data_IF_729975108707
#
_entry.id   IF_729975108707
#
_cell.length_a   1.000
_cell.length_b   1.000
_cell.length_c   1.000
_cell.angle_alpha   90.00
_cell.angle_beta   90.00
_cell.angle_gamma   90.00
#
_symmetry.space_group_name_H-M   'P 1'
#
loop_
_entity.id
_entity.type
_entity.pdbx_description
1 polymer ?
#
# COMPACT_ATOMS: atom_id res chain seq x y z
N UNK A 1 7.24 12.23 25.35
CA UNK A 1 6.43 10.69 24.19
C UNK A 1 7.38 11.22 23.48
N UNK A 2 7.99 11.06 22.54
CA UNK A 2 8.35 10.41 21.15
C UNK A 2 7.27 10.07 20.05
N UNK A 3 6.54 11.11 19.01
CA UNK A 3 5.75 10.66 17.78
C UNK A 3 5.61 9.43 17.85
N UNK A 4 6.91 8.67 17.76
CA UNK A 4 6.51 7.13 17.28
C UNK A 4 5.75 6.44 18.57
N UNK A 5 5.69 6.78 19.78
CA UNK A 5 4.98 5.84 20.98
C UNK A 5 3.79 6.45 20.69
N UNK A 6 3.33 7.23 20.71
CA UNK A 6 1.88 7.56 19.92
C UNK A 6 1.26 7.50 19.36
N UNK A 7 1.75 7.23 18.44
CA UNK A 7 1.43 6.31 16.77
C UNK A 7 0.99 5.14 17.16
N UNK A 8 2.18 4.13 17.51
CA UNK A 8 1.42 2.98 17.89
C UNK A 8 0.91 2.44 19.22
N UNK A 9 0.01 3.22 19.49
CA UNK A 9 -0.62 3.14 20.31
C UNK A 9 -2.38 3.11 20.28
N UNK A 10 -2.14 3.47 18.48
CA UNK A 10 -3.80 3.48 17.89
C UNK A 10 -3.60 2.68 16.18
N UNK A 11 -2.02 2.44 15.71
CA UNK A 11 -1.78 1.55 14.54
C UNK A 11 -0.68 0.57 14.95
N UNK A 12 -0.84 -0.16 13.67
CA UNK A 12 -0.06 -1.49 14.04
C UNK A 12 1.37 -1.08 13.95
N UNK A 13 2.53 -1.20 14.35
CA UNK A 13 3.84 -0.67 14.14
C UNK A 13 4.82 -0.80 12.82
N UNK A 14 3.92 -1.50 12.04
CA UNK A 14 4.84 -1.16 10.80
C UNK A 14 4.05 0.05 9.92
N UNK A 15 3.11 0.63 9.94
CA UNK A 15 2.11 1.44 9.72
C UNK A 15 2.73 3.09 10.11
N UNK A 16 3.24 2.49 11.34
CA UNK A 16 3.79 4.00 12.62
C UNK A 16 5.04 4.00 11.72
N UNK A 17 5.80 2.75 11.60
CA UNK A 17 7.59 2.69 10.90
C UNK A 17 7.80 3.53 9.68
N UNK A 18 6.21 3.66 8.98
CA UNK A 18 6.22 4.23 7.39
C UNK A 18 5.34 5.55 7.24
N UNK A 19 4.79 5.58 8.52
CA UNK A 19 4.28 7.09 8.41
C UNK A 19 4.50 8.55 7.87
N UNK A 20 6.20 8.35 7.18
CA UNK A 20 6.79 9.45 7.00
C UNK A 20 6.06 9.29 5.13
N UNK A 21 6.28 8.05 4.87
CA UNK A 21 6.20 7.35 3.56
C UNK A 21 4.79 7.73 2.84
N UNK A 22 3.71 7.20 3.88
CA UNK A 22 2.13 7.34 3.70
C UNK A 22 2.00 8.91 3.89
N UNK A 23 2.77 9.69 4.44
CA UNK A 23 2.26 11.23 4.42
C UNK A 23 2.63 12.04 3.51
N UNK A 24 4.22 11.59 2.65
CA UNK A 24 4.51 12.13 1.80
C UNK A 24 3.81 11.62 -0.09
N UNK A 25 3.11 10.87 0.49
CA UNK A 25 2.09 10.17 -0.83
C UNK A 25 1.25 10.93 -0.94
N UNK A 26 0.42 11.26 0.22
CA UNK A 26 -0.87 11.98 0.79
C UNK A 26 -1.45 13.11 -0.30
N UNK A 27 -0.15 14.13 -0.55
CA UNK A 27 -0.76 14.63 -1.67
C UNK A 27 -1.26 14.37 -3.34
N UNK A 28 -0.07 13.22 -3.53
CA UNK A 28 0.20 12.77 -4.79
C UNK A 28 -1.47 12.02 -5.23
N UNK A 29 -2.02 11.06 -4.14
CA UNK A 29 -3.41 10.39 -4.28
C UNK A 29 -4.26 11.56 -4.43
N UNK A 30 -4.34 12.19 -3.27
CA UNK A 30 -5.27 13.60 -3.34
C UNK A 30 -5.72 14.08 -4.59
N UNK A 31 -4.26 14.18 -5.12
CA UNK A 31 -4.65 14.66 -6.39
C UNK A 31 -5.32 13.81 -7.53
N UNK A 32 -4.87 12.32 -7.23
CA UNK A 32 -4.87 11.49 -8.03
C UNK A 32 -6.80 11.67 -8.18
N UNK A 33 -7.13 11.27 -6.79
CA UNK A 33 -8.38 11.54 -6.88
C UNK A 33 -9.15 12.88 -7.26
N UNK A 34 -8.52 13.86 -7.00
CA UNK A 34 -8.95 15.03 -7.74
C UNK A 34 -9.25 14.98 -9.26
N UNK A 35 -8.21 14.40 -10.06
CA UNK A 35 -8.31 14.02 -11.29
C UNK A 35 -9.38 12.76 -12.05
N UNK A 36 -9.48 11.58 -11.14
CA UNK A 36 -10.58 10.62 -11.29
C UNK A 36 -11.92 11.54 -11.18
N UNK A 37 -12.29 12.41 -9.98
CA UNK A 37 -13.40 12.94 -10.32
C UNK A 37 -13.76 14.14 -11.63
N UNK A 38 -12.75 14.21 -12.01
CA UNK A 38 -12.81 15.50 -13.37
C UNK A 38 -12.74 14.39 -14.67
N UNK A 39 -11.46 13.91 -14.63
CA UNK A 39 -11.44 12.96 -16.23
C UNK A 39 -13.26 12.45 -16.70
N UNK A 40 -13.63 11.68 -15.19
CA UNK A 40 -15.06 11.13 -15.49
C UNK A 40 -16.04 11.93 -16.33
N UNK A 41 -15.76 13.72 -15.91
CA UNK A 41 -16.49 14.46 -16.96
C UNK A 41 -16.49 15.02 -18.35
N UNK A 42 -15.16 14.31 -18.71
CA UNK A 42 -14.56 15.56 -20.14
C UNK A 42 -13.64 14.69 -20.31
N UNK A 43 -13.17 14.42 -22.13
CA UNK A 43 -12.34 13.32 -22.70
C UNK A 43 -10.76 14.71 -22.67
N UNK A 44 -10.54 15.90 -22.08
CA UNK A 44 -9.90 16.59 -22.51
C UNK A 44 -8.61 16.62 -20.99
N UNK A 45 -8.88 15.61 -20.04
CA UNK A 45 -8.50 15.22 -19.03
C UNK A 45 -7.39 14.16 -19.38
N UNK A 46 -7.60 13.83 -20.49
CA UNK A 46 -6.63 12.47 -20.78
C UNK A 46 -5.30 12.91 -20.85
N UNK A 47 -4.95 14.43 -20.73
CA UNK A 47 -3.63 14.67 -20.61
C UNK A 47 -2.58 15.00 -19.67
N UNK A 48 -4.28 14.96 -18.52
CA UNK A 48 -3.45 14.96 -16.88
C UNK A 48 -3.06 13.09 -16.66
N UNK A 49 -3.69 12.14 -17.30
CA UNK A 49 -3.31 10.82 -16.91
C UNK A 49 -2.53 10.30 -18.06
N UNK A 50 -2.16 10.57 -19.14
CA UNK A 50 -1.34 10.39 -20.49
C UNK A 50 0.59 9.78 -19.78
N UNK A 51 1.14 10.65 -18.64
CA UNK A 51 2.53 9.57 -17.85
C UNK A 51 1.90 8.81 -17.62
N UNK A 52 0.77 8.09 -16.49
CA UNK A 52 0.28 6.82 -15.92
C UNK A 52 -0.01 6.13 -17.04
N UNK A 53 -0.75 6.84 -18.26
CA UNK A 53 -0.81 5.71 -19.28
C UNK A 53 0.13 5.22 -20.02
N UNK A 54 1.48 5.92 -20.20
CA UNK A 54 2.75 5.53 -20.70
C UNK A 54 3.72 4.97 -19.52
N UNK A 55 3.55 5.14 -18.38
CA UNK A 55 4.03 4.03 -17.26
C UNK A 55 3.39 2.48 -17.58
N UNK A 56 2.23 2.85 -17.64
CA UNK A 56 1.36 1.35 -17.91
C UNK A 56 1.56 0.18 -18.66
N UNK A 57 1.24 1.45 -20.21
CA UNK A 57 2.01 0.38 -21.56
C UNK A 57 3.05 0.43 -21.59
N UNK A 58 4.41 1.30 -20.99
CA UNK A 58 5.73 0.80 -20.75
C UNK A 58 6.08 -0.83 -19.92
N UNK A 59 5.10 -0.69 -19.09
CA UNK A 59 5.15 -2.02 -17.80
C UNK A 59 4.52 -3.36 -18.78
N UNK A 60 3.42 -2.97 -19.64
CA UNK A 60 3.35 -4.38 -20.29
C UNK A 60 4.37 -4.59 -21.35
N UNK A 61 4.91 -3.56 -22.47
CA UNK A 61 6.18 -3.82 -23.26
C UNK A 61 7.37 -4.38 -22.41
N UNK A 62 7.71 -3.80 -22.00
CA UNK A 62 9.12 -4.55 -20.68
C UNK A 62 8.65 -6.03 -20.46
N UNK A 63 7.61 -5.88 -19.62
CA UNK A 63 7.91 -7.12 -18.86
C UNK A 63 7.23 -8.42 -20.09
N UNK A 64 6.67 -7.90 -20.95
CA UNK A 64 6.85 -8.98 -22.24
C UNK A 64 7.47 -9.11 -22.70
N UNK A 65 8.81 -8.19 -22.98
CA UNK A 65 10.03 -8.34 -23.77
C UNK A 65 10.66 -9.57 -22.56
N UNK A 66 10.89 -9.12 -21.73
CA UNK A 66 11.68 -9.97 -20.51
C UNK A 66 11.60 -11.14 -20.80
N UNK A 67 10.27 -11.40 -20.95
CA UNK A 67 9.43 -12.91 -20.94
C UNK A 67 9.24 -13.57 -21.96
N UNK A 68 10.24 -12.99 -23.32
CA UNK A 68 9.61 -13.21 -24.65
C UNK A 68 8.55 -13.24 -25.29
N UNK A 69 7.51 -12.33 -24.86
CA UNK A 69 6.19 -12.10 -25.61
C UNK A 69 5.98 -11.78 -27.05
N UNK A 70 7.37 -11.17 -27.07
CA UNK A 70 7.72 -10.31 -28.14
C UNK A 70 6.08 -9.21 -29.07
N UNK A 71 6.70 -8.12 -27.70
CA UNK A 71 5.92 -6.44 -28.23
C UNK A 71 6.80 -6.21 -29.68
N UNK A 72 5.37 -5.72 -30.49
CA UNK A 72 5.36 -5.46 -31.56
C UNK A 72 5.53 -4.14 -31.99
N UNK A 73 4.42 -3.90 -31.24
CA UNK A 73 3.51 -2.11 -31.14
C UNK A 73 3.44 -1.39 -29.99
N UNK A 74 3.49 -0.61 -29.56
CA UNK A 74 2.98 0.65 -28.31
C UNK A 74 2.78 1.54 -28.94
N UNK A 75 1.46 1.92 -28.24
CA UNK A 75 0.49 3.28 -28.54
C UNK A 75 -0.11 3.75 -27.49
N UNK A 76 0.41 5.08 -27.51
CA UNK A 76 -0.33 6.12 -26.38
C UNK A 76 -1.16 7.04 -26.39
N UNK A 77 -1.96 6.93 -27.95
CA UNK A 77 -2.49 7.80 -28.20
C UNK A 77 -3.49 7.36 -28.37
N UNK A 78 -5.15 8.06 -27.59
CA UNK A 78 -6.24 7.68 -27.79
C UNK A 78 -6.93 7.62 -28.65
N UNK A 79 -7.58 6.04 -28.79
CA UNK A 79 -7.94 5.51 -30.09
C UNK A 79 -9.83 5.47 -29.52
N UNK A 80 -10.88 6.14 -30.56
CA UNK A 80 -12.06 5.87 -30.20
C UNK A 80 -12.66 4.36 -30.80
N UNK A 81 -12.61 3.40 -29.69
CA UNK A 81 -12.68 1.97 -30.09
C UNK A 81 -14.98 1.85 -29.44
N UNK A 82 -15.25 2.16 -30.20
CA UNK A 82 -16.79 2.09 -30.07
C UNK A 82 -17.21 3.19 -29.46
N UNK A 83 -17.82 2.98 -28.31
CA UNK A 83 -17.91 4.30 -26.96
C UNK A 83 -17.00 3.94 -25.96
N UNK A 84 -16.02 3.07 -26.08
CA UNK A 84 -14.84 3.27 -25.02
C UNK A 84 -13.28 3.78 -25.95
N UNK A 85 -13.00 4.59 -25.44
CA UNK A 85 -11.86 5.27 -25.15
C UNK A 85 -10.63 4.40 -24.88
N UNK A 86 -9.91 3.87 -25.50
CA UNK A 86 -8.82 3.05 -25.48
C UNK A 86 -7.43 4.06 -25.77
N UNK A 87 -6.72 4.12 -24.41
CA UNK A 87 -5.94 5.07 -23.58
C UNK A 87 -4.43 5.15 -24.63
N UNK A 88 -4.01 3.59 -24.49
CA UNK A 88 -2.99 3.30 -24.61
C UNK A 88 -3.17 1.36 -24.95
N UNK A 89 -2.44 0.97 -25.76
CA UNK A 89 -2.14 -0.59 -26.01
C UNK A 89 -0.70 -0.97 -26.20
N UNK A 90 -0.40 -2.21 -26.12
CA UNK A 90 0.78 -3.22 -26.13
C UNK A 90 0.00 -4.69 -27.40
N UNK A 91 0.63 -4.60 -28.29
CA UNK A 91 0.63 -5.91 -29.34
C UNK A 91 1.62 -6.73 -28.83
N UNK A 92 1.33 -8.23 -29.04
CA UNK A 92 2.14 -9.21 -28.74
C UNK A 92 1.84 -9.93 -29.53
N UNK A 93 3.35 -10.37 -30.62
CA UNK A 93 3.61 -11.69 -31.79
C UNK A 93 3.60 -12.92 -30.73
N UNK A 94 4.09 -13.07 -29.32
CA UNK A 94 4.19 -14.59 -29.03
C UNK A 94 3.62 -14.28 -27.47
N UNK A 95 2.28 -14.74 -27.32
CA UNK A 95 1.47 -14.43 -26.09
C UNK A 95 1.49 -15.95 -26.23
N UNK A 96 2.04 -16.43 -24.69
CA UNK A 96 1.89 -18.09 -24.57
C UNK A 96 1.07 -18.04 -23.10
N UNK A 97 0.46 -19.18 -22.54
CA UNK A 97 0.19 -19.74 -21.00
C UNK A 97 1.12 -18.87 -20.28
N UNK A 98 2.66 -18.91 -20.19
CA UNK A 98 3.79 -18.70 -18.95
C UNK A 98 3.71 -17.18 -18.55
N UNK A 99 3.44 -16.73 -20.12
CA UNK A 99 4.15 -14.88 -19.94
C UNK A 99 2.68 -13.92 -20.38
N UNK A 100 1.73 -15.12 -20.39
CA UNK A 100 0.55 -14.30 -20.19
C UNK A 100 0.27 -13.36 -19.64
N UNK A 101 -0.16 -13.97 -17.79
CA UNK A 101 -0.06 -13.60 -16.78
C UNK A 101 0.87 -12.15 -16.21
N UNK A 102 1.98 -12.39 -16.18
CA UNK A 102 3.19 -11.73 -15.72
C UNK A 102 2.86 -10.54 -16.96
N UNK A 103 2.63 -10.53 -18.37
CA UNK A 103 2.44 -9.49 -18.87
C UNK A 103 1.71 -8.13 -18.72
N UNK A 104 0.10 -9.35 -18.87
CA UNK A 104 -0.96 -8.50 -18.36
C UNK A 104 -0.94 -7.96 -17.08
N UNK A 105 -0.38 -8.52 -16.18
CA UNK A 105 -0.38 -7.69 -14.67
C UNK A 105 1.02 -7.25 -14.55
N UNK A 106 1.39 -6.69 -15.18
CA UNK A 106 3.05 -5.60 -15.31
C UNK A 106 2.48 -4.54 -14.94
N UNK A 107 1.15 -4.06 -15.22
CA UNK A 107 0.72 -2.37 -14.85
C UNK A 107 0.68 -2.47 -13.21
N UNK A 108 0.48 -3.49 -12.41
CA UNK A 108 0.83 -3.47 -10.88
C UNK A 108 2.25 -3.33 -10.33
N UNK A 109 2.95 -3.38 -10.80
CA UNK A 109 4.30 -3.05 -10.87
C UNK A 109 4.60 -1.18 -11.03
N UNK A 110 3.42 -0.32 -11.66
CA UNK A 110 3.91 1.11 -11.95
C UNK A 110 3.71 1.97 -10.41
N UNK A 111 2.96 0.70 -9.41
CA UNK A 111 2.51 0.87 -8.15
C UNK A 111 3.83 1.29 -7.59
N UNK A 112 4.89 1.27 -7.75
CA UNK A 112 5.80 0.66 -7.10
C UNK A 112 6.67 1.76 -7.28
N UNK A 113 6.47 2.67 -8.47
CA UNK A 113 7.10 3.70 -8.70
C UNK A 113 7.10 5.23 -7.90
N UNK A 114 5.78 5.27 -7.42
CA UNK A 114 5.12 6.46 -6.33
C UNK A 114 5.76 5.68 -4.74
N UNK A 115 5.68 4.50 -4.46
CA UNK A 115 6.37 4.46 -3.07
C UNK A 115 8.13 4.00 -3.37
N UNK A 116 8.56 3.67 -4.33
CA UNK A 116 10.23 3.91 -4.31
C UNK A 116 10.65 5.77 -3.97
N UNK A 117 9.71 6.48 -4.93
CA UNK A 117 10.53 7.59 -5.13
C UNK A 117 10.03 8.36 -3.94
N UNK A 118 9.31 7.96 -2.64
CA UNK A 118 8.23 8.29 -1.28
C UNK A 118 9.58 7.35 -0.07
N UNK A 119 9.91 6.55 -0.30
CA UNK A 119 11.15 5.93 0.46
C UNK A 119 12.41 6.62 -0.11
N UNK A 120 12.99 7.49 -0.83
CA UNK A 120 14.12 7.78 -1.29
C UNK A 120 14.20 9.44 -0.79
N UNK A 121 13.28 9.64 -1.00
CA UNK A 121 12.60 11.55 -0.30
C UNK A 121 12.53 11.72 0.94
N UNK A 122 12.09 10.50 2.17
CA UNK A 122 11.47 10.52 3.51
C UNK A 122 12.23 9.73 3.84
N UNK A 123 13.94 10.49 4.53
CA UNK A 123 14.48 10.52 5.22
C UNK A 123 14.84 11.04 6.59
N UNK A 124 15.44 11.22 7.27
CA UNK A 124 15.76 11.77 8.81
C UNK A 124 15.67 13.21 8.39
N UNK A 125 14.43 13.69 9.08
CA UNK A 125 14.68 15.39 9.07
C UNK A 125 14.19 15.95 7.72
N UNK A 126 13.61 15.00 6.59
CA UNK A 126 12.66 15.00 5.58
C UNK A 126 11.80 16.26 5.39
N UNK A 127 11.67 17.61 4.78
CA UNK A 127 10.47 18.38 4.78
C UNK A 127 10.14 18.57 3.22
N UNK A 128 8.04 18.90 3.11
CA UNK A 128 8.08 18.62 1.79
C UNK A 128 8.55 20.19 1.22
N UNK A 129 9.16 19.87 0.06
CA UNK A 129 9.51 21.27 -0.85
C UNK A 129 9.07 21.15 -2.42
N UNK A 130 9.30 22.55 -2.62
CA UNK A 130 8.97 22.81 -4.02
C UNK A 130 9.12 21.59 -5.08
N UNK A 131 10.48 20.68 -4.92
CA UNK A 131 10.45 20.03 -5.73
C UNK A 131 9.22 18.76 -5.79
N UNK A 132 9.15 18.30 -4.06
CA UNK A 132 8.02 17.38 -4.41
C UNK A 132 6.58 18.07 -4.48
N UNK A 133 6.56 19.10 -4.43
CA UNK A 133 5.21 19.55 -5.29
C UNK A 133 5.30 19.23 -6.89
N UNK A 134 5.97 19.19 -7.44
CA UNK A 134 6.30 18.85 -8.79
C UNK A 134 6.32 17.72 -8.93
N UNK A 135 7.01 16.55 -8.16
CA UNK A 135 6.75 15.44 -7.94
C UNK A 135 5.57 14.79 -7.70
N UNK A 136 4.86 15.90 -7.05
CA UNK A 136 3.14 15.12 -6.64
C UNK A 136 2.14 15.28 -8.09
N UNK A 137 2.72 15.98 -9.08
CA UNK A 137 1.87 15.66 -10.17
C UNK A 137 2.38 14.88 -11.23
N UNK A 138 3.47 14.33 -11.28
CA UNK A 138 4.50 13.23 -12.08
C UNK A 138 3.87 11.85 -11.09
N UNK A 139 3.45 11.89 -9.86
CA UNK A 139 3.23 10.89 -9.09
C UNK A 139 1.55 10.41 -8.90
N UNK A 140 0.81 11.41 -9.14
CA UNK A 140 -0.43 10.79 -9.10
C UNK A 140 -1.26 10.32 -10.30
N UNK A 141 -1.29 10.51 -11.37
CA UNK A 141 -1.06 9.92 -13.13
C UNK A 141 -1.09 8.07 -12.41
N UNK A 142 0.15 8.10 -11.57
CA UNK A 142 0.80 6.51 -11.47
C UNK A 142 -0.27 5.76 -10.47
N UNK A 143 -1.44 6.65 -10.00
CA UNK A 143 -2.67 6.02 -8.91
C UNK A 143 -3.57 5.97 -9.24
N UNK A 144 -3.91 6.23 -10.82
CA UNK A 144 -4.96 5.98 -11.45
C UNK A 144 -4.52 4.62 -12.54
N UNK A 145 -3.11 4.94 -13.07
CA UNK A 145 -2.95 3.61 -14.25
C UNK A 145 -2.21 2.61 -13.76
N UNK A 146 -1.63 2.29 -12.56
CA UNK A 146 -1.38 1.17 -12.15
C UNK A 146 -2.74 -0.45 -11.88
N UNK A 147 -3.74 0.12 -12.22
CA UNK A 147 -5.01 -1.00 -12.12
C UNK A 147 -5.00 -1.85 -13.82
N UNK A 148 -4.82 -2.79 -13.70
CA UNK A 148 -4.73 -3.60 -15.00
C UNK A 148 -6.17 -3.21 -15.78
N UNK A 149 -6.62 -2.87 -17.35
CA UNK A 149 -7.85 -3.00 -17.85
C UNK A 149 -8.27 -4.58 -17.58
N UNK A 150 -9.93 -4.82 -18.28
CA UNK A 150 -10.62 -5.75 -18.24
C UNK A 150 -10.34 -6.75 -19.12
N UNK A 151 -9.02 -5.95 -20.43
CA UNK A 151 -8.80 -6.76 -21.61
C UNK A 151 -7.45 -7.77 -20.65
N UNK A 152 -6.36 -6.64 -19.33
CA UNK A 152 -5.31 -7.47 -19.16
C UNK A 152 -6.05 -8.89 -18.15
N UNK A 153 -6.66 -8.64 -17.39
CA UNK A 153 -7.48 -9.34 -16.69
C UNK A 153 -8.25 -10.79 -16.90
N UNK A 154 -8.34 -10.94 -18.40
CA UNK A 154 -8.64 -11.83 -19.39
C UNK A 154 -7.66 -12.55 -19.73
N UNK A 155 -6.67 -11.61 -20.00
CA UNK A 155 -5.96 -12.43 -20.75
C UNK A 155 -4.68 -12.87 -19.20
N UNK A 156 -4.80 -12.53 -18.13
CA UNK A 156 -4.26 -12.44 -17.21
C UNK A 156 -4.50 -14.16 -17.17
N UNK A 157 -6.02 -14.29 -16.83
CA UNK A 157 -6.62 -15.65 -17.20
C UNK A 157 -6.40 -16.81 -17.71
N UNK A 158 -5.85 -16.77 -18.95
CA UNK A 158 -5.00 -17.55 -20.01
C UNK A 158 -3.95 -18.26 -19.55
N UNK A 159 -3.39 -17.69 -18.10
CA UNK A 159 -2.09 -18.65 -17.35
C UNK A 159 -2.76 -18.83 -15.95
N UNK A 160 -3.60 -19.27 -16.44
CA UNK A 160 -4.43 -19.88 -14.98
C UNK A 160 -3.62 -21.27 -14.03
N UNK A 161 -2.50 -21.94 -14.93
CA UNK A 161 -1.76 -22.71 -14.28
C UNK A 161 -1.02 -22.29 -13.34
N UNK A 162 -0.41 -20.49 -13.62
CA UNK A 162 0.30 -19.79 -12.42
C UNK A 162 -0.06 -19.60 -11.53
N UNK A 163 -1.35 -19.56 -11.60
CA UNK A 163 -2.62 -19.19 -10.44
C UNK A 163 -2.74 -20.58 -9.54
N UNK A 164 -2.98 -21.76 -10.23
CA UNK A 164 -2.82 -23.18 -9.30
C UNK A 164 -1.27 -22.55 -8.01
N UNK A 165 0.07 -22.81 -9.38
CA UNK A 165 1.17 -22.32 -8.67
C UNK A 165 1.73 -21.75 -7.43
N UNK A 166 1.08 -20.57 -7.51
CA UNK A 166 1.18 -19.90 -6.24
C UNK A 166 0.16 -19.63 -5.61
N UNK A 167 -1.17 -20.50 -5.60
CA UNK A 167 -2.32 -20.80 -4.63
C UNK A 167 -1.50 -21.96 -3.57
N UNK A 168 -1.01 -22.82 -4.44
CA UNK A 168 -0.09 -24.27 -4.16
C UNK A 168 1.04 -23.73 -3.10
N UNK A 169 1.78 -22.79 -3.53
CA UNK A 169 2.81 -22.13 -2.68
C UNK A 169 2.83 -21.40 -1.55
N UNK A 170 1.68 -20.37 -1.82
CA UNK A 170 1.01 -19.56 -1.16
C UNK A 170 0.52 -20.76 0.35
N UNK A 171 -0.06 -21.62 -0.01
CA UNK A 171 -0.75 -22.91 0.75
C UNK A 171 0.34 -22.96 1.30
N UNK A 172 1.45 -23.62 0.86
CA UNK A 172 2.49 -24.66 1.63
C UNK A 172 2.88 -23.70 2.60
N UNK A 173 3.22 -22.38 2.61
CA UNK A 173 3.51 -20.88 2.57
C UNK A 173 3.08 -21.26 4.30
N UNK A 174 2.00 -21.03 3.99
CA UNK A 174 0.87 -20.64 5.52
C UNK A 174 0.90 -22.43 6.24
N UNK A 175 1.23 -23.41 5.86
CA UNK A 175 1.25 -24.36 6.45
C UNK A 175 2.77 -24.86 7.12
N UNK A 176 3.67 -24.43 6.47
CA UNK A 176 5.10 -24.74 7.14
C UNK A 176 5.29 -23.57 8.12
N UNK A 177 5.13 -22.41 7.99
CA UNK A 177 4.90 -21.12 8.13
C UNK A 177 3.72 -20.40 8.99
N UNK A 178 3.07 -20.77 10.26
CA UNK A 178 1.54 -20.38 10.91
C UNK A 178 1.93 -18.93 11.24
N UNK A 179 3.21 -18.87 11.73
CA UNK A 179 3.85 -17.96 12.89
C UNK A 179 3.82 -16.49 11.91
N UNK A 180 3.98 -16.82 10.52
CA UNK A 180 4.16 -14.98 9.99
C UNK A 180 3.21 -14.31 10.03
N UNK A 181 1.86 -14.86 9.88
CA UNK A 181 0.74 -13.82 10.24
C UNK A 181 0.50 -13.84 12.22
N UNK A 182 0.83 -14.34 12.99
CA UNK A 182 0.56 -14.43 13.99
C UNK A 182 1.32 -13.56 14.93
N UNK A 183 2.63 -12.69 13.99
CA UNK A 183 3.10 -11.64 15.05
C UNK A 183 2.46 -9.98 14.53
N UNK A 184 1.54 -10.01 13.35
CA UNK A 184 0.49 -9.21 13.41
C UNK A 184 -0.42 -8.39 14.32
N UNK A 185 -0.62 -9.38 15.23
CA UNK A 185 -1.68 -9.34 16.64
C UNK A 185 -0.98 -8.66 17.87
N UNK A 186 -0.24 -7.76 17.89
CA UNK A 186 0.22 -7.56 19.06
C UNK A 186 -0.57 -6.83 20.20
N UNK A 187 -2.14 -6.78 20.07
CA UNK A 187 -3.10 -6.08 20.55
C UNK A 187 -3.93 -7.22 22.10
N UNK A 188 -4.02 -8.28 21.22
CA UNK A 188 -4.73 -9.55 22.11
C UNK A 188 -3.84 -9.62 23.68
N UNK A 189 -2.75 -9.82 24.31
CA UNK A 189 -1.79 -9.93 25.58
C UNK A 189 -2.08 -8.72 26.53
N UNK A 190 -2.23 -7.46 25.81
CA UNK A 190 -2.26 -6.45 26.68
C UNK A 190 -3.46 -6.45 27.35
N UNK A 191 -4.37 -6.53 26.81
CA UNK A 191 -6.18 -6.49 27.12
C UNK A 191 -6.10 -7.37 28.52
N UNK A 192 -5.81 -8.67 28.29
CA UNK A 192 -5.73 -9.42 29.43
C UNK A 192 -5.21 -9.29 30.64
N UNK A 193 -3.82 -8.72 30.79
CA UNK A 193 -2.80 -8.32 31.84
C UNK A 193 -3.53 -6.66 32.28
N UNK A 194 -4.04 -5.77 31.60
CA UNK A 194 -4.95 -4.74 32.07
C UNK A 194 -5.80 -4.68 32.99
N UNK A 195 -7.04 -5.55 31.93
CA UNK A 195 -8.20 -5.92 32.86
C UNK A 195 -7.47 -7.09 34.34
N UNK A 196 -6.75 -7.84 34.30
CA UNK A 196 -6.26 -8.51 34.98
C UNK A 196 -5.66 -7.70 36.86
N UNK A 197 -4.89 -6.80 36.13
CA UNK A 197 -4.41 -5.68 37.40
C UNK A 197 -5.56 -4.66 37.87
N UNK A 198 -6.45 -4.17 36.70
CA UNK A 198 -7.62 -3.28 37.13
C UNK A 198 -8.71 -4.03 38.56
N UNK A 199 -8.77 -5.62 38.36
CA UNK A 199 -9.66 -6.41 39.18
C UNK A 199 -8.88 -7.18 40.45
N UNK A 200 -7.40 -6.66 40.48
CA UNK A 200 -6.64 -6.69 41.80
C UNK A 200 -6.90 -5.13 42.74
N UNK A 201 -7.03 -4.33 42.14
CA UNK A 201 -7.25 -2.98 42.92
C UNK A 201 -8.87 -3.06 43.37
N UNK A 202 -9.33 -3.38 42.96
CA UNK A 202 -10.95 -3.55 43.28
C UNK A 202 -11.44 -4.87 44.53
N UNK A 203 -10.71 -5.57 44.97
CA UNK A 203 -11.17 -6.42 46.42
C UNK A 203 -10.82 -4.88 47.33
N UNK A 204 -12.00 -4.92 48.15
CA UNK A 204 -11.70 -4.15 49.64
C UNK A 204 -11.15 -5.05 50.47
N UNK A 205 -9.99 -5.39 50.26
CA UNK A 205 -8.62 -5.39 51.61
C UNK A 205 -8.94 -5.15 52.93
N UNK A 206 -9.50 -5.89 53.70
CA UNK A 206 -8.73 -5.89 54.88
C UNK A 206 -8.07 -4.81 55.83
N UNK A 207 -8.07 -4.00 55.70
CA UNK A 207 -7.59 -3.11 56.65
C UNK A 207 -6.62 -3.57 58.35
N UNK A 208 -5.75 -3.85 58.46
CA UNK A 208 -5.23 -4.35 59.72
C UNK A 208 -5.15 -2.76 60.83
N UNK A 209 -5.74 -3.40 61.87
CA UNK A 209 -6.17 -2.50 62.87
C UNK A 209 -4.75 -2.76 63.74
N UNK A 210 -4.27 -1.75 63.90
CA UNK A 210 -2.88 -1.14 65.19
C UNK A 210 -1.86 -1.02 64.61
N UNK A 211 -1.69 0.93 64.87
CA UNK A 211 -0.71 1.24 65.29
C UNK A 211 -1.30 2.50 66.56
N UNK A 212 -0.16 1.87 67.56
CA UNK A 212 -0.56 3.08 68.56
C UNK A 212 -0.19 4.76 68.61
N UNK A 213 -1.08 5.43 68.92
CA UNK A 213 -1.25 7.02 68.64
C UNK A 213 0.22 6.93 70.06
N UNK A 214 1.70 7.47 69.94
CA UNK A 214 2.41 8.08 71.21
C UNK A 214 1.88 9.43 70.85
N UNK A 215 1.35 10.25 72.00
CA UNK A 215 0.87 11.25 72.40
C UNK A 215 2.22 11.84 72.96
N UNK A 216 2.88 12.76 72.51
CA UNK A 216 4.12 13.65 73.23
C UNK A 216 3.33 14.90 73.44
N UNK A 217 3.73 14.78 74.87
CA UNK A 217 3.61 16.01 75.40
C UNK A 217 4.80 17.08 75.99
N UNK A 218 4.28 17.69 75.40
CA UNK A 218 5.27 19.33 75.05
C UNK A 218 5.18 20.35 76.53
N UNK A 219 5.61 19.91 77.54
CA UNK A 219 5.93 20.77 78.89
C UNK A 219 6.93 22.21 78.37
N UNK A 220 6.59 23.66 78.89
CA UNK A 220 8.13 24.64 78.68
C UNK A 220 7.54 25.79 77.40
#
# INVERSE_FOLDING_TARGET
MTPATACAAVAPVALCAHGDVLLYLLPSAALAFLIWMVANRHPFFFVFTALGTLCHELAHFSVGLLLGADPTGLTVIPRRKGRVWELGSVTFANLRWYNAAPAALAPLLVLLLPFAVALLRTGPGWHFGAADLALTFVLAPQFLSFWPSPVDWRLAARSWPWLIVIAAGAALLFYFRPGLFQDVSPVAPRLKHGLSSATQIAQPGSAPLGYPVKLAATAG
#
